data_IF_457443976281
#
_entry.id   IF_457443976281
#
_cell.length_a   1.000
_cell.length_b   1.000
_cell.length_c   1.000
_cell.angle_alpha   90.00
_cell.angle_beta   90.00
_cell.angle_gamma   90.00
#
_symmetry.space_group_name_H-M   'P 1'
#
loop_
_entity.id
_entity.type
_entity.pdbx_description
1 polymer ?
#
# COMPACT_ATOMS: atom_id res chain seq x y z
N UNK A 1 -13.40 -24.89 12.24
CA UNK A 1 -12.65 -25.09 13.25
C UNK A 1 -12.32 -24.06 14.14
N UNK A 2 -12.82 -23.31 14.73
CA UNK A 2 -12.59 -22.55 15.58
C UNK A 2 -11.86 -22.87 17.02
N UNK A 3 -11.07 -22.72 17.47
CA UNK A 3 -10.47 -22.82 18.90
C UNK A 3 -10.33 -21.07 19.80
N UNK A 4 -10.38 -21.62 21.23
CA UNK A 4 -10.69 -19.77 21.64
C UNK A 4 -9.43 -19.46 22.38
N UNK A 5 -9.97 -17.63 22.85
CA UNK A 5 -8.94 -17.54 23.80
C UNK A 5 -9.08 -17.80 25.44
N UNK A 6 -8.27 -17.50 26.60
CA UNK A 6 -8.78 -17.79 27.26
C UNK A 6 -9.00 -16.16 28.08
N UNK A 7 -9.94 -16.45 29.11
CA UNK A 7 -10.00 -15.29 29.92
C UNK A 7 -9.18 -15.09 31.10
N UNK A 8 -9.29 -14.00 31.29
CA UNK A 8 -8.41 -13.38 33.29
C UNK A 8 -9.61 -13.69 34.08
N UNK A 9 -9.58 -14.12 35.11
CA UNK A 9 -10.45 -14.18 36.19
C UNK A 9 -9.78 -13.57 37.20
N UNK A 10 -10.26 -12.51 38.14
CA UNK A 10 -9.85 -11.63 39.19
C UNK A 10 -10.74 -12.21 40.48
N UNK A 11 -10.27 -12.87 41.27
CA UNK A 11 -10.68 -13.16 42.43
C UNK A 11 -9.95 -12.23 43.72
N UNK A 12 -10.56 -11.05 44.64
CA UNK A 12 -10.67 -10.29 45.63
C UNK A 12 -10.92 -11.72 46.77
N UNK A 13 -9.89 -11.37 48.35
CA UNK A 13 -10.34 -11.28 49.32
C UNK A 13 -9.47 -10.83 50.15
N UNK A 14 -10.40 -9.98 51.15
CA UNK A 14 -9.67 -9.66 52.38
C UNK A 14 -10.85 -9.32 53.41
N UNK A 15 -11.03 -9.20 54.29
CA UNK A 15 -10.15 -8.89 55.72
C UNK A 15 -10.14 -9.87 56.71
N UNK A 16 -9.47 -9.45 57.72
CA UNK A 16 -8.48 -10.06 59.22
C UNK A 16 -7.92 -9.20 59.93
N UNK A 17 -8.13 -8.04 60.80
CA UNK A 17 -7.66 -7.70 62.09
C UNK A 17 -8.66 -7.72 63.35
N UNK A 18 -7.78 -7.88 64.63
CA UNK A 18 -7.45 -7.11 65.18
C UNK A 18 -6.39 -7.28 66.38
N UNK A 19 -5.18 -6.05 66.55
CA UNK A 19 -4.59 -6.30 67.95
C UNK A 19 -3.92 -5.33 68.18
N UNK A 20 -3.83 -4.12 69.14
CA UNK A 20 -3.50 -3.03 69.13
C UNK A 20 -2.16 -3.22 70.17
N UNK A 21 -0.96 -2.52 70.36
CA UNK A 21 -0.22 -1.84 70.98
C UNK A 21 0.83 -0.84 70.62
N UNK A 22 0.30 0.19 71.50
CA UNK A 22 1.39 1.34 71.64
C UNK A 22 2.86 1.96 71.65
N UNK A 23 3.62 1.82 70.94
CA UNK A 23 5.01 2.27 71.12
C UNK A 23 5.47 3.54 69.92
N UNK A 24 5.15 4.97 70.46
CA UNK A 24 6.07 6.17 69.44
C UNK A 24 7.56 5.61 69.67
N UNK A 25 8.03 5.23 68.14
CA UNK A 25 9.30 5.96 67.72
C UNK A 25 9.29 6.34 66.55
N UNK A 26 9.24 7.65 65.37
CA UNK A 26 9.22 8.43 64.82
C UNK A 26 11.16 8.00 63.88
N UNK A 27 10.77 7.59 63.13
CA UNK A 27 12.46 6.96 61.88
C UNK A 27 12.10 8.22 61.07
N UNK A 28 13.42 8.55 60.73
CA UNK A 28 13.36 10.23 59.75
C UNK A 28 12.80 9.79 58.48
N UNK A 29 11.76 10.56 57.78
CA UNK A 29 11.43 10.54 56.35
C UNK A 29 12.85 10.47 55.52
N UNK A 30 12.78 9.28 54.90
CA UNK A 30 13.95 8.99 54.06
C UNK A 30 12.84 9.68 52.41
N UNK A 31 13.04 10.72 52.12
CA UNK A 31 11.83 11.27 51.00
C UNK A 31 12.37 10.32 49.52
N UNK A 32 12.41 9.40 49.35
CA UNK A 32 12.10 8.30 48.07
C UNK A 32 11.13 8.92 47.45
N UNK A 33 11.92 9.76 46.08
CA UNK A 33 11.06 10.46 45.39
C UNK A 33 10.24 9.30 44.41
N UNK A 34 9.27 8.88 44.42
CA UNK A 34 8.39 8.18 43.30
C UNK A 34 9.65 7.75 42.25
N UNK A 35 9.68 6.41 41.50
CA UNK A 35 10.37 6.69 40.56
C UNK A 35 9.87 7.28 39.34
N UNK A 36 10.73 7.81 38.57
CA UNK A 36 10.21 8.88 37.43
C UNK A 36 9.54 7.82 36.44
N UNK A 37 8.37 7.78 35.97
CA UNK A 37 7.82 6.88 35.44
C UNK A 37 8.81 7.16 33.83
N UNK A 38 8.51 5.81 33.50
CA UNK A 38 9.58 5.17 32.25
C UNK A 38 8.69 6.54 30.97
N UNK A 39 9.38 7.36 30.08
CA UNK A 39 9.33 7.59 28.99
C UNK A 39 8.11 6.50 28.54
N UNK A 40 7.03 7.29 27.91
CA UNK A 40 6.54 6.69 26.96
C UNK A 40 6.81 5.81 25.82
N UNK A 41 6.37 4.47 25.10
CA UNK A 41 7.27 4.56 23.75
C UNK A 41 7.38 5.10 22.59
N UNK A 42 7.78 5.40 21.69
CA UNK A 42 8.13 6.10 20.81
C UNK A 42 6.46 6.21 19.98
N UNK A 43 6.15 6.83 19.48
CA UNK A 43 4.98 7.10 18.51
C UNK A 43 4.77 6.36 17.30
N UNK A 44 6.22 5.70 16.99
CA UNK A 44 6.27 4.48 15.56
C UNK A 44 6.07 2.77 16.33
N UNK A 45 6.16 2.96 17.51
CA UNK A 45 5.46 1.47 18.27
C UNK A 45 4.44 1.19 17.94
N UNK A 46 3.45 1.90 18.16
CA UNK A 46 2.10 1.87 18.36
C UNK A 46 1.51 1.87 16.90
N UNK A 47 2.38 1.78 15.43
CA UNK A 47 1.86 1.38 14.42
C UNK A 47 1.55 0.05 14.49
N UNK A 48 0.77 -0.43 13.14
CA UNK A 48 0.77 -1.53 12.67
C UNK A 48 1.99 -2.22 12.05
N UNK A 49 2.39 -1.39 11.43
CA UNK A 49 4.05 -1.40 10.85
C UNK A 49 4.87 -1.81 11.78
N UNK A 50 4.96 -1.39 12.68
CA UNK A 50 6.10 -1.40 13.15
C UNK A 50 5.95 -3.15 14.26
N UNK A 51 4.51 -3.38 14.41
CA UNK A 51 4.08 -4.43 15.34
C UNK A 51 4.05 -5.27 14.31
N UNK A 52 3.69 -5.62 13.01
CA UNK A 52 3.40 -6.71 12.36
C UNK A 52 4.10 -6.87 10.80
N UNK A 53 4.83 -5.70 10.50
CA UNK A 53 5.41 -5.66 9.62
C UNK A 53 6.90 -5.34 9.12
N UNK A 54 7.74 -5.45 10.46
CA UNK A 54 8.91 -5.25 10.96
C UNK A 54 9.66 -6.58 10.97
N UNK A 55 10.54 -7.11 10.39
CA UNK A 55 11.32 -7.92 10.02
C UNK A 55 12.73 -8.30 10.16
N UNK A 56 13.35 -9.71 10.50
CA UNK A 56 14.91 -9.44 10.31
C UNK A 56 15.11 -10.31 9.08
N UNK A 57 16.07 -9.74 8.04
CA UNK A 57 16.73 -10.47 7.04
C UNK A 57 16.68 -11.56 6.77
N UNK A 58 16.61 -12.34 7.86
CA UNK A 58 16.66 -14.17 7.97
C UNK A 58 15.28 -14.42 8.66
N UNK A 59 14.25 -13.54 8.73
CA UNK A 59 12.66 -14.00 8.68
C UNK A 59 12.03 -13.56 7.52
N UNK A 60 12.78 -12.59 6.94
CA UNK A 60 11.79 -12.89 5.22
C UNK A 60 12.83 -13.85 4.42
N UNK A 61 13.68 -13.94 4.32
CA UNK A 61 14.27 -15.21 3.68
C UNK A 61 13.25 -16.52 4.12
N UNK A 62 13.09 -16.85 5.72
CA UNK A 62 12.08 -17.90 5.51
C UNK A 62 10.81 -17.93 5.60
N UNK A 63 10.22 -16.79 5.70
CA UNK A 63 8.52 -16.86 5.08
C UNK A 63 9.04 -16.37 3.65
N UNK A 64 9.75 -16.34 2.84
CA UNK A 64 9.12 -16.57 1.25
C UNK A 64 9.69 -18.10 0.74
N UNK A 65 10.73 -18.53 1.23
CA UNK A 65 11.03 -20.19 1.27
C UNK A 65 9.45 -20.87 1.50
N UNK A 66 8.87 -20.29 2.68
CA UNK A 66 7.79 -21.33 3.66
C UNK A 66 6.94 -20.90 2.38
N UNK A 67 6.04 -19.83 1.95
CA UNK A 67 5.07 -19.91 1.14
C UNK A 67 5.60 -19.97 -0.11
N UNK A 68 6.24 -19.75 -0.83
CA UNK A 68 6.81 -20.82 -2.09
C UNK A 68 6.44 -22.52 -2.04
N UNK A 69 6.94 -23.03 -0.94
CA UNK A 69 7.34 -24.42 -0.69
C UNK A 69 5.85 -25.17 -0.45
N UNK A 70 5.22 -24.05 -0.05
CA UNK A 70 3.73 -24.46 -0.12
C UNK A 70 2.80 -24.35 -0.91
N UNK A 71 2.94 -23.34 -1.49
CA UNK A 71 2.14 -22.86 -2.97
C UNK A 71 2.43 -24.11 -4.28
N UNK A 72 3.65 -24.39 -3.80
CA UNK A 72 4.27 -25.31 -4.44
C UNK A 72 3.60 -27.09 -4.63
N UNK A 73 3.59 -27.38 -2.94
CA UNK A 73 3.14 -28.41 -2.70
C UNK A 73 1.40 -28.35 -3.27
N UNK A 74 0.85 -27.21 -2.89
CA UNK A 74 -0.89 -27.05 -3.22
C UNK A 74 -1.32 -27.39 -4.67
N UNK A 75 0.10 -26.76 -5.58
CA UNK A 75 0.04 -26.48 -7.13
C UNK A 75 0.30 -27.87 -7.95
N UNK A 76 0.77 -29.27 -6.93
CA UNK A 76 0.81 -30.65 -7.55
C UNK A 76 -0.12 -31.27 -8.54
N UNK A 77 -1.12 -31.24 -7.22
CA UNK A 77 -2.31 -32.46 -7.81
C UNK A 77 -3.28 -31.34 -8.53
N UNK A 78 -3.70 -30.07 -8.62
CA UNK A 78 -4.24 -29.59 -9.35
C UNK A 78 -3.62 -29.53 -10.83
N UNK A 79 -2.32 -29.32 -11.25
CA UNK A 79 -1.47 -29.37 -12.28
C UNK A 79 -1.58 -31.04 -12.97
N UNK A 80 -1.31 -32.02 -11.88
CA UNK A 80 -2.28 -33.38 -12.63
C UNK A 80 -3.44 -33.50 -13.30
N UNK A 81 -4.70 -32.66 -12.23
CA UNK A 81 -5.84 -32.70 -12.71
C UNK A 81 -6.18 -31.92 -13.91
N UNK A 82 -5.15 -30.61 -14.43
CA UNK A 82 -5.40 -30.42 -15.52
C UNK A 82 -4.68 -31.22 -16.48
N UNK A 83 -3.81 -31.75 -16.24
CA UNK A 83 -3.31 -32.50 -17.78
C UNK A 83 -4.73 -33.78 -17.83
N UNK A 84 -4.75 -34.15 -16.85
CA UNK A 84 -5.90 -35.00 -17.18
C UNK A 84 -7.18 -34.96 -17.52
N UNK A 85 -8.45 -33.50 -17.66
CA UNK A 85 -8.92 -33.09 -18.41
C UNK A 85 -8.59 -32.25 -19.58
N UNK A 86 -7.19 -32.34 -20.07
CA UNK A 86 -6.15 -32.07 -21.07
C UNK A 86 -6.11 -33.42 -22.02
N UNK A 87 -6.41 -34.29 -21.56
CA UNK A 87 -6.31 -35.87 -22.13
C UNK A 87 -4.34 -35.88 -22.52
N UNK A 88 -3.50 -34.97 -21.33
CA UNK A 88 -2.33 -34.68 -21.55
C UNK A 88 -1.46 -35.57 -20.57
N UNK A 89 0.15 -36.19 -20.97
CA UNK A 89 0.52 -37.01 -19.90
C UNK A 89 0.65 -35.63 -18.87
N UNK A 90 0.35 -36.47 -17.66
CA UNK A 90 0.37 -35.47 -16.11
C UNK A 90 2.31 -35.60 -15.83
N UNK A 91 2.75 -34.52 -15.39
CA UNK A 91 4.31 -34.62 -15.74
C UNK A 91 5.01 -35.32 -14.60
N UNK A 92 5.76 -36.09 -14.45
CA UNK A 92 6.31 -37.31 -13.37
C UNK A 92 6.81 -36.10 -12.26
N UNK A 93 7.47 -35.24 -12.67
CA UNK A 93 7.82 -34.30 -11.76
C UNK A 93 7.72 -32.61 -12.22
N UNK A 94 7.43 -31.78 -11.07
CA UNK A 94 7.48 -30.49 -12.05
C UNK A 94 8.58 -29.78 -11.77
N UNK A 95 9.07 -28.93 -12.23
CA UNK A 95 10.23 -27.97 -11.99
C UNK A 95 9.80 -26.22 -11.33
N UNK A 96 8.88 -26.52 -10.12
CA UNK A 96 8.32 -25.09 -9.67
C UNK A 96 9.51 -24.31 -9.58
N UNK A 97 9.29 -23.21 -9.70
CA UNK A 97 10.03 -21.63 -9.30
C UNK A 97 10.47 -21.58 -7.65
N UNK A 98 12.28 -21.52 -7.82
CA UNK A 98 12.81 -21.63 -6.69
C UNK A 98 12.11 -20.38 -5.82
N UNK A 99 12.90 -20.14 -4.58
CA UNK A 99 12.09 -18.91 -3.85
C UNK A 99 12.90 -17.63 -4.23
N UNK A 100 14.31 -17.95 -4.66
CA UNK A 100 15.17 -17.07 -5.54
C UNK A 100 14.98 -16.30 -6.79
N UNK A 101 14.41 -17.07 -7.56
CA UNK A 101 13.73 -16.93 -8.74
C UNK A 101 12.58 -16.16 -8.30
N UNK A 102 12.02 -16.67 -7.56
CA UNK A 102 10.66 -15.87 -7.51
C UNK A 102 10.52 -14.59 -6.61
N UNK A 103 11.73 -14.22 -5.69
CA UNK A 103 12.05 -13.03 -5.29
C UNK A 103 12.34 -12.23 -6.65
N UNK A 104 13.18 -12.25 -7.49
CA UNK A 104 14.00 -11.94 -8.98
C UNK A 104 12.98 -11.45 -9.60
N UNK A 105 11.57 -12.27 -10.01
CA UNK A 105 10.70 -12.12 -10.70
C UNK A 105 9.86 -10.76 -9.55
N UNK A 106 9.40 -10.91 -8.46
CA UNK A 106 8.31 -9.98 -7.85
C UNK A 106 9.23 -8.82 -7.83
N UNK A 107 10.97 -8.84 -7.54
CA UNK A 107 11.34 -7.72 -7.59
C UNK A 107 11.43 -6.62 -8.56
N UNK A 108 11.19 -7.52 -9.86
CA UNK A 108 11.31 -7.02 -11.49
C UNK A 108 9.59 -6.29 -11.04
N UNK A 109 8.47 -7.05 -11.07
CA UNK A 109 7.50 -6.28 -11.16
C UNK A 109 7.56 -5.21 -10.16
N UNK A 110 7.83 -4.85 -8.87
CA UNK A 110 8.60 -3.99 -7.86
C UNK A 110 8.50 -2.93 -8.55
N UNK A 111 9.97 -3.07 -9.22
CA UNK A 111 10.13 -1.79 -10.17
C UNK A 111 9.61 -1.10 -11.78
N UNK A 112 8.45 -2.47 -12.08
CA UNK A 112 7.67 -1.86 -13.07
C UNK A 112 6.97 -1.10 -12.36
N UNK A 113 6.10 -1.21 -11.17
CA UNK A 113 5.10 -0.37 -10.62
C UNK A 113 5.52 1.02 -10.49
N UNK A 114 7.00 1.27 -10.19
CA UNK A 114 7.02 2.72 -10.39
C UNK A 114 7.11 3.45 -11.71
N UNK A 115 7.46 2.18 -12.63
CA UNK A 115 6.77 2.93 -14.12
C UNK A 115 5.74 2.91 -14.70
N UNK A 116 4.74 2.31 -13.69
CA UNK A 116 3.26 2.64 -14.45
C UNK A 116 3.11 3.31 -13.61
N UNK A 117 3.28 4.06 -12.16
CA UNK A 117 2.44 4.98 -11.50
C UNK A 117 3.21 6.39 -12.20
N UNK A 118 4.47 6.18 -12.56
CA UNK A 118 5.13 7.69 -13.55
C UNK A 118 4.45 7.99 -14.92
N UNK A 119 3.63 6.74 -15.21
CA UNK A 119 2.43 7.00 -16.49
C UNK A 119 2.16 8.08 -16.15
N UNK A 120 0.74 7.62 -15.17
CA UNK A 120 -0.17 8.17 -14.52
C UNK A 120 0.17 9.38 -13.88
N UNK A 121 1.18 10.27 -13.45
CA UNK A 121 1.78 11.43 -13.07
C UNK A 121 1.83 11.92 -14.48
N UNK A 122 2.43 11.96 -15.41
CA UNK A 122 2.52 12.49 -16.76
C UNK A 122 1.24 13.10 -17.12
N UNK A 123 0.22 11.95 -17.11
CA UNK A 123 -1.14 12.47 -17.69
C UNK A 123 -1.49 13.23 -16.22
N UNK A 124 -1.38 13.67 -15.69
CA UNK A 124 -2.16 14.28 -14.39
C UNK A 124 -1.67 15.56 -14.43
N UNK A 125 -0.54 15.61 -14.44
CA UNK A 125 0.46 17.08 -14.75
C UNK A 125 0.40 17.74 -16.25
N UNK A 126 -0.23 17.21 -17.38
CA UNK A 126 -0.71 17.62 -18.36
C UNK A 126 -1.56 17.73 -18.00
N UNK A 127 -2.70 17.18 -17.38
CA UNK A 127 -4.51 17.67 -17.07
C UNK A 127 -4.39 18.82 -16.48
N UNK A 128 -3.42 19.08 -15.40
CA UNK A 128 -3.60 20.08 -14.22
C UNK A 128 -2.82 21.18 -15.14
N UNK A 129 -2.01 21.01 -15.99
CA UNK A 129 -1.16 22.39 -17.41
C UNK A 129 -2.02 23.05 -17.78
N UNK A 130 -3.12 21.79 -17.99
CA UNK A 130 -4.39 22.28 -19.35
C UNK A 130 -5.58 23.00 -18.44
N UNK A 131 -5.88 22.37 -17.83
CA UNK A 131 -6.08 23.00 -16.52
C UNK A 131 -5.71 24.46 -15.51
N UNK A 132 -5.58 25.42 -16.19
CA UNK A 132 -4.52 26.75 -15.57
C UNK A 132 -5.27 27.58 -15.06
N UNK A 133 -5.71 26.73 -13.60
CA UNK A 133 -5.81 27.63 -12.66
C UNK A 133 -5.52 27.28 -11.49
N UNK A 134 -5.00 27.88 -10.28
CA UNK A 134 -4.42 27.78 -9.18
C UNK A 134 -4.57 26.66 -8.59
N UNK A 135 -2.88 25.89 -8.28
CA UNK A 135 -2.18 25.31 -7.10
C UNK A 135 -1.08 25.26 -7.33
N UNK A 136 0.22 25.62 -6.21
CA UNK A 136 1.64 25.91 -6.11
C UNK A 136 1.76 24.22 -6.26
N UNK A 137 2.93 23.58 -7.01
CA UNK A 137 3.50 22.42 -6.56
C UNK A 137 3.54 21.97 -5.56
N UNK A 138 3.01 21.30 -4.53
CA UNK A 138 2.69 20.75 -3.77
C UNK A 138 3.52 19.28 -3.92
N UNK A 139 4.50 19.13 -2.77
CA UNK A 139 6.08 18.12 -2.77
C UNK A 139 5.15 16.62 -3.45
N UNK A 140 5.94 15.81 -3.36
CA UNK A 140 5.06 14.99 -4.24
C UNK A 140 4.11 14.02 -3.63
N UNK A 141 2.56 14.29 -3.58
CA UNK A 141 1.81 13.48 -3.22
C UNK A 141 1.83 12.10 -4.22
N UNK A 142 2.34 11.79 -5.19
CA UNK A 142 2.61 10.72 -6.33
C UNK A 142 3.33 10.10 -5.57
N UNK A 143 4.05 10.23 -5.01
CA UNK A 143 5.27 9.29 -4.60
C UNK A 143 5.33 8.66 -3.53
N UNK A 144 3.73 8.97 -2.73
CA UNK A 144 3.39 8.49 -1.23
C UNK A 144 2.14 6.81 -2.02
N UNK A 145 1.73 7.19 -2.39
CA UNK A 145 0.82 6.42 -3.31
C UNK A 145 1.60 5.12 -4.12
N UNK A 146 3.18 5.69 -4.56
CA UNK A 146 3.38 4.89 -5.37
C UNK A 146 3.74 3.76 -4.08
N UNK A 147 4.66 4.29 -3.13
CA UNK A 147 5.31 3.46 -2.48
C UNK A 147 4.74 2.86 -1.64
N UNK A 148 2.90 3.06 -0.95
CA UNK A 148 2.22 2.34 -0.84
C UNK A 148 2.22 1.17 -1.37
N UNK A 149 1.68 1.97 -2.69
CA UNK A 149 1.53 -0.09 -3.91
C UNK A 149 2.77 -0.84 -3.97
N UNK A 150 4.06 -0.09 -3.94
CA UNK A 150 5.17 -0.71 -3.79
C UNK A 150 5.05 -2.16 -2.06
N UNK A 151 4.67 -1.22 -1.23
CA UNK A 151 4.81 -1.84 0.37
C UNK A 151 3.56 -2.93 0.02
N UNK A 152 2.47 -2.81 -0.46
CA UNK A 152 1.15 -4.26 -0.83
C UNK A 152 1.90 -4.83 -1.45
N UNK A 153 2.16 -4.70 -2.98
CA UNK A 153 2.85 -5.91 -3.48
C UNK A 153 4.20 -6.72 -2.30
N UNK A 154 5.04 -6.41 -1.44
CA UNK A 154 6.18 -6.75 -0.74
C UNK A 154 5.54 -7.52 0.26
N UNK A 155 4.50 -7.20 0.98
CA UNK A 155 3.68 -7.41 2.15
C UNK A 155 2.63 -8.81 1.54
N UNK A 156 2.23 -8.62 0.52
CA UNK A 156 1.90 -9.68 -0.15
C UNK A 156 2.65 -11.02 -0.40
N UNK A 157 3.56 -10.97 -1.09
CA UNK A 157 4.86 -11.77 -1.82
C UNK A 157 5.20 -12.54 -0.32
N UNK A 158 5.05 -11.75 0.74
CA UNK A 158 5.47 -12.77 2.06
C UNK A 158 5.05 -13.92 2.49
N UNK A 159 3.53 -13.83 2.18
CA UNK A 159 2.91 -14.89 2.12
C UNK A 159 1.94 -15.76 1.49
N UNK A 160 2.03 -15.13 0.23
CA UNK A 160 1.82 -15.84 -1.10
C UNK A 160 2.92 -16.04 -1.81
N UNK A 161 2.67 -17.13 -2.73
CA UNK A 161 3.47 -17.05 -4.07
C UNK A 161 2.96 -16.90 -5.41
N UNK A 162 4.13 -16.60 -6.15
CA UNK A 162 4.04 -16.39 -7.72
C UNK A 162 3.63 -17.49 -8.49
N UNK A 163 3.68 -18.77 -7.57
CA UNK A 163 2.94 -19.93 -8.02
C UNK A 163 1.39 -19.92 -8.47
N UNK A 164 0.12 -19.18 -7.48
CA UNK A 164 -0.77 -18.82 -7.39
C UNK A 164 -0.86 -17.88 -8.41
N UNK A 165 -0.45 -16.39 -7.78
CA UNK A 165 -0.59 -15.40 -7.97
C UNK A 165 0.00 -14.52 -8.85
N UNK A 166 0.00 -13.91 -10.16
CA UNK A 166 0.37 -13.51 -10.80
C UNK A 166 0.76 -12.49 -10.62
N UNK A 167 2.07 -11.57 -10.76
CA UNK A 167 2.61 -10.82 -9.91
C UNK A 167 2.16 -9.22 -11.06
N UNK A 168 2.16 -9.53 -12.12
CA UNK A 168 1.54 -8.62 -12.77
C UNK A 168 0.08 -7.80 -12.11
N UNK A 169 -0.77 -9.24 -12.74
CA UNK A 169 -2.12 -8.96 -11.64
C UNK A 169 -2.15 -8.33 -10.44
N UNK A 170 -1.40 -8.67 -9.76
CA UNK A 170 -1.50 -8.55 -8.18
C UNK A 170 -0.29 -7.21 -7.80
N UNK A 171 0.20 -6.74 -9.04
CA UNK A 171 0.83 -5.35 -8.93
C UNK A 171 -0.40 -4.05 -9.11
N UNK A 172 -1.37 -4.62 -9.86
CA UNK A 172 -2.40 -3.60 -10.54
C UNK A 172 -3.39 -3.86 -9.56
N UNK A 173 -3.64 -4.84 -8.88
CA UNK A 173 -4.47 -4.57 -7.59
C UNK A 173 -3.95 -3.94 -6.83
N UNK A 174 -2.47 -3.83 -6.37
CA UNK A 174 -2.14 -2.90 -5.38
C UNK A 174 -2.09 -1.73 -5.80
N UNK A 175 -1.80 -1.59 -7.08
CA UNK A 175 -1.67 -0.02 -7.56
C UNK A 175 -3.01 0.74 -7.30
N UNK A 176 -4.10 -0.02 -7.60
CA UNK A 176 -5.60 0.10 -7.26
C UNK A 176 -5.89 0.51 -6.18
N UNK A 177 -5.93 -0.26 -5.25
CA UNK A 177 -5.97 -0.53 -3.54
C UNK A 177 -5.26 0.95 -2.92
N UNK A 178 -3.74 0.85 -3.22
CA UNK A 178 -3.03 1.87 -2.62
C UNK A 178 -4.11 3.02 -3.25
N UNK A 179 -4.67 3.68 -4.34
CA UNK A 179 -5.13 4.84 -4.68
C UNK A 179 -6.48 5.27 -3.78
N UNK A 180 -7.04 3.90 -3.57
CA UNK A 180 -8.56 4.19 -2.78
C UNK A 180 -7.33 4.46 -1.23
N UNK A 181 -6.75 4.20 -0.78
CA UNK A 181 -5.36 4.51 0.94
C UNK A 181 -5.48 5.69 0.57
N UNK A 182 -4.81 6.11 -0.23
CA UNK A 182 -3.63 7.73 -0.35
C UNK A 182 -4.64 8.41 -0.91
N UNK A 183 -6.21 8.28 -1.06
CA UNK A 183 -6.86 9.30 -1.89
C UNK A 183 -6.38 9.99 -3.26
N UNK A 184 -6.39 8.99 -3.63
CA UNK A 184 -5.66 8.99 -5.46
C UNK A 184 -6.53 8.79 -5.94
N UNK A 185 -7.38 9.63 -6.78
CA UNK A 185 -8.16 9.38 -8.02
C UNK A 185 -8.22 8.16 -8.79
N UNK A 186 -7.90 7.17 -9.14
CA UNK A 186 -7.89 6.57 -10.40
C UNK A 186 -8.79 5.36 -11.03
N UNK A 187 -9.27 5.46 -12.19
CA UNK A 187 -10.33 4.68 -12.54
C UNK A 187 -9.21 3.15 -12.95
N UNK A 188 -10.44 2.24 -12.91
CA UNK A 188 -9.62 0.78 -13.50
C UNK A 188 -9.57 0.88 -14.96
N UNK A 189 -10.87 1.37 -15.45
CA UNK A 189 -10.42 1.42 -16.96
C UNK A 189 -9.31 2.03 -17.58
N UNK A 190 -8.72 3.60 -16.50
CA UNK A 190 -7.10 3.88 -16.76
C UNK A 190 -6.42 3.07 -16.40
N UNK A 191 -6.57 2.26 -15.63
CA UNK A 191 -5.49 1.49 -15.09
C UNK A 191 -4.92 0.60 -16.02
N UNK A 192 -6.41 -0.46 -17.02
CA UNK A 192 -5.49 -1.07 -18.04
C UNK A 192 -5.70 -0.76 -19.12
N UNK A 193 -5.77 0.63 -19.09
CA UNK A 193 -5.04 1.18 -20.50
C UNK A 193 -3.40 1.05 -20.11
N UNK A 194 -3.04 1.28 -18.97
CA UNK A 194 -1.61 1.57 -19.16
C UNK A 194 -1.27 -0.05 -18.70
N UNK A 195 -1.92 -0.83 -17.70
CA UNK A 195 -1.51 -2.36 -17.78
C UNK A 195 -2.01 -3.30 -18.19
N UNK A 196 -1.82 -3.53 -19.81
CA UNK A 196 -2.08 -3.74 -20.78
C UNK A 196 -2.34 -5.67 -20.66
N UNK A 197 -3.57 -5.91 -20.77
CA UNK A 197 -4.05 -7.43 -21.27
C UNK A 197 -4.33 -8.17 -19.61
N UNK A 198 -5.52 -7.17 -19.03
CA UNK A 198 -5.96 -7.56 -17.45
C UNK A 198 -7.14 -7.37 -17.40
N UNK A 199 -8.13 -8.03 -17.06
CA UNK A 199 -9.23 -8.27 -16.80
C UNK A 199 -9.67 -7.55 -16.03
N UNK A 200 -10.45 -6.12 -15.90
CA UNK A 200 -11.01 -5.50 -14.52
C UNK A 200 -11.51 -6.17 -13.57
N UNK A 201 -12.37 -7.27 -13.48
CA UNK A 201 -13.34 -8.04 -12.98
C UNK A 201 -12.27 -9.25 -12.25
N UNK A 202 -11.53 -9.46 -12.68
CA UNK A 202 -9.93 -10.05 -12.06
C UNK A 202 -9.58 -8.91 -11.26
N UNK A 203 -9.04 -7.66 -11.17
CA UNK A 203 -8.44 -6.49 -10.10
C UNK A 203 -9.66 -6.47 -9.48
N UNK A 204 -10.46 -6.28 -9.49
CA UNK A 204 -11.32 -6.19 -8.23
C UNK A 204 -11.58 -7.54 -7.15
N UNK A 205 -11.55 -8.76 -7.86
CA UNK A 205 -11.27 -10.20 -7.23
C UNK A 205 -10.07 -10.13 -6.14
N UNK A 206 -9.09 -9.63 -6.96
CA UNK A 206 -7.32 -9.65 -6.33
C UNK A 206 -7.73 -8.11 -5.47
N UNK A 207 -8.49 -7.32 -5.16
CA UNK A 207 -8.59 -5.98 -4.24
C UNK A 207 -8.46 -6.42 -2.55
N UNK A 208 -9.96 -7.55 -2.90
CA UNK A 208 -9.89 -7.96 -1.33
C UNK A 208 -9.05 -8.99 -1.16
N UNK A 209 -8.59 -9.78 -1.92
CA UNK A 209 -7.44 -10.62 -1.74
C UNK A 209 -6.74 -10.32 -0.67
N UNK A 210 -5.75 -9.03 -1.68
CA UNK A 210 -4.61 -7.95 -1.35
C UNK A 210 -4.99 -7.78 0.54
N UNK A 211 -6.45 -7.16 0.61
CA UNK A 211 -6.80 -6.44 1.67
C UNK A 211 -7.05 -7.65 2.87
N UNK A 212 -7.19 -8.93 2.81
CA UNK A 212 -7.23 -9.88 2.92
C UNK A 212 -5.43 -10.39 3.40
N UNK A 213 -4.68 -10.68 3.01
CA UNK A 213 -3.33 -11.03 3.12
C UNK A 213 -2.71 -9.42 4.11
N UNK A 214 -2.98 -8.74 3.48
CA UNK A 214 -2.51 -7.31 4.22
C UNK A 214 -2.87 -7.17 5.80
N UNK A 215 -3.54 -8.32 5.97
CA UNK A 215 -4.63 -8.14 7.18
C UNK A 215 -5.32 -6.54 7.69
N UNK A 216 -5.86 -5.99 6.47
CA UNK A 216 -6.38 -4.60 6.06
C UNK A 216 -5.67 -3.62 7.28
N UNK A 217 -4.30 -3.53 6.56
CA UNK A 217 -3.30 -3.21 7.75
C UNK A 217 -2.83 -2.45 6.83
N UNK A 218 -3.67 -0.78 6.36
CA UNK A 218 -3.06 -0.16 5.07
C UNK A 218 -2.63 0.83 5.48
N UNK A 219 -2.45 1.70 6.99
CA UNK A 219 -1.06 2.49 7.00
C UNK A 219 0.30 2.06 6.72
N UNK A 220 0.89 3.51 6.14
CA UNK A 220 2.98 2.66 5.70
C UNK A 220 2.70 3.97 6.19
N UNK A 221 4.10 3.96 6.84
CA UNK A 221 4.56 5.19 6.85
C UNK A 221 5.89 5.17 6.24
N UNK A 222 6.06 6.24 5.10
CA UNK A 222 6.94 6.31 4.51
C UNK A 222 8.35 7.11 4.80
N UNK A 223 9.53 6.68 4.28
CA UNK A 223 10.52 7.55 4.68
C UNK A 223 10.48 9.38 4.20
N UNK A 224 9.61 9.72 3.34
CA UNK A 224 9.69 10.85 2.68
C UNK A 224 9.33 12.30 3.79
N UNK A 225 8.37 11.80 4.36
CA UNK A 225 8.13 12.83 5.45
C UNK A 225 9.06 12.81 6.34
N UNK A 226 9.84 11.67 6.99
CA UNK A 226 10.97 11.80 7.53
C UNK A 226 12.42 12.56 6.88
N UNK A 227 12.04 12.34 5.41
CA UNK A 227 13.00 13.28 5.04
C UNK A 227 12.92 14.46 4.60
N UNK A 228 11.44 15.15 4.60
CA UNK A 228 11.78 16.47 4.96
C UNK A 228 11.54 17.20 6.50
N UNK A 229 11.45 16.34 7.13
CA UNK A 229 11.62 16.72 8.75
C UNK A 229 13.01 16.85 8.80
N UNK A 230 13.69 16.04 8.42
CA UNK A 230 15.46 16.24 8.38
C UNK A 230 15.89 17.46 7.50
N UNK A 231 15.56 17.56 6.47
CA UNK A 231 15.30 19.33 5.77
C UNK A 231 15.32 20.06 6.64
N UNK A 232 14.09 19.80 7.55
CA UNK A 232 13.94 21.34 8.41
C UNK A 232 15.04 21.74 9.60
N UNK A 233 15.14 20.24 10.24
CA UNK A 233 16.19 20.24 11.22
C UNK A 233 17.34 20.82 10.95
N UNK A 234 17.81 20.50 9.46
CA UNK A 234 19.04 20.76 8.72
C UNK A 234 19.24 22.17 8.91
N UNK A 235 18.47 23.30 8.65
CA UNK A 235 18.23 24.67 8.35
C UNK A 235 18.70 24.98 9.47
N UNK A 236 18.35 24.73 11.08
CA UNK A 236 18.96 24.91 12.41
C UNK A 236 20.25 24.85 12.29
N UNK A 237 20.93 23.65 12.03
CA UNK A 237 22.35 23.61 12.00
C UNK A 237 23.12 23.92 11.30
N UNK A 238 22.37 24.33 10.26
CA UNK A 238 23.39 24.98 8.79
C UNK A 238 23.19 26.32 9.20
N UNK A 239 24.22 27.36 9.24
CA UNK A 239 24.36 28.73 9.30
C UNK A 239 23.41 29.52 8.09
N UNK A 240 22.47 29.69 8.00
CA UNK A 240 21.40 30.01 7.04
C UNK A 240 21.56 31.20 6.70
N UNK A 241 22.47 32.46 7.86
CA UNK A 241 22.53 33.54 7.60
C UNK A 241 23.44 33.93 6.77
N UNK A 242 25.00 33.40 6.43
CA UNK A 242 26.23 34.00 5.89
C UNK A 242 26.34 33.08 4.52
N UNK A 243 25.52 32.12 4.26
CA UNK A 243 25.44 31.39 2.85
C UNK A 243 24.61 30.88 2.16
N UNK A 244 24.05 31.89 1.44
CA UNK A 244 23.30 31.12 0.03
C UNK A 244 23.78 30.12 -0.61
N UNK A 245 24.85 29.61 -1.17
CA UNK A 245 25.09 28.52 -1.63
C UNK A 245 24.90 27.12 -0.98
N UNK A 246 25.01 26.96 0.66
CA UNK A 246 24.51 26.53 0.82
C UNK A 246 23.23 25.63 1.33
N UNK A 247 21.77 26.81 1.39
CA UNK A 247 20.72 26.85 0.87
C UNK A 247 20.26 25.84 -0.37
N UNK A 248 20.77 26.44 -1.54
CA UNK A 248 20.57 25.35 -2.41
C UNK A 248 21.48 24.36 -2.61
N UNK A 249 22.29 24.16 -1.71
CA UNK A 249 23.24 22.89 -1.92
C UNK A 249 22.18 22.00 -1.10
N UNK A 250 21.79 22.60 0.06
CA UNK A 250 20.18 21.86 0.82
C UNK A 250 19.39 21.26 0.06
N UNK A 251 18.88 22.30 -0.41
CA UNK A 251 17.93 21.98 -2.07
C UNK A 251 18.14 20.53 -2.59
N UNK A 252 19.50 20.78 -3.57
CA UNK A 252 19.55 19.96 -3.80
C UNK A 252 19.79 18.93 -3.66
N UNK A 253 20.46 18.70 -2.19
CA UNK A 253 20.64 17.44 -1.67
C UNK A 253 18.98 16.36 -1.28
N UNK A 254 18.26 17.61 -0.66
CA UNK A 254 16.72 16.70 -0.20
C UNK A 254 16.17 16.56 -1.76
N UNK A 255 16.23 16.90 -2.56
CA UNK A 255 15.88 16.54 -3.84
C UNK A 255 16.50 14.92 -4.12
N UNK A 256 17.93 14.59 -3.88
CA UNK A 256 18.84 14.09 -4.13
C UNK A 256 18.06 12.75 -3.24
N UNK A 257 17.77 13.05 -1.97
CA UNK A 257 17.34 12.04 -0.79
C UNK A 257 16.34 11.87 -1.60
N UNK A 258 14.83 12.44 -1.91
CA UNK A 258 13.64 11.84 -2.10
C UNK A 258 13.95 10.90 -3.30
N UNK A 259 14.45 10.86 -3.88
CA UNK A 259 15.07 9.87 -5.33
C UNK A 259 15.43 8.96 -4.57
N UNK A 260 16.42 9.07 -3.39
CA UNK A 260 16.76 7.87 -2.80
C UNK A 260 15.72 7.31 -1.91
N UNK A 261 15.06 7.66 -1.21
CA UNK A 261 13.75 7.27 -0.42
C UNK A 261 12.83 6.71 -1.53
N UNK A 262 12.75 7.15 -2.87
CA UNK A 262 11.72 6.50 -3.27
C UNK A 262 12.40 5.01 -3.89
N UNK A 263 14.16 4.74 -4.20
CA UNK A 263 14.79 4.02 -4.56
C UNK A 263 14.53 2.79 -3.16
N UNK A 264 15.07 3.03 -1.85
CA UNK A 264 14.51 2.55 -0.85
C UNK A 264 13.10 1.64 -0.75
N UNK A 265 12.17 2.43 -0.80
CA UNK A 265 10.55 1.83 -1.14
C UNK A 265 10.80 0.23 -1.92
N UNK A 266 11.78 0.29 -3.24
CA UNK A 266 11.73 -0.52 -3.84
C UNK A 266 12.62 -2.04 -3.07
N UNK A 267 13.52 -1.51 -1.73
CA UNK A 267 14.29 -2.87 -1.47
C UNK A 267 13.41 -3.15 -0.52
N UNK A 268 14.52 -4.31 0.53
CA UNK A 268 13.67 -4.84 1.32
C UNK A 268 14.18 -3.82 2.58
N UNK A 269 14.46 -2.94 2.66
CA UNK A 269 15.06 -1.46 3.68
C UNK A 269 13.75 -1.26 4.69
N UNK A 270 12.16 -0.87 3.78
CA UNK A 270 11.12 -0.73 4.57
C UNK A 270 10.73 -2.05 5.58
N UNK A 271 10.85 -3.18 5.25
CA UNK A 271 10.36 -4.49 5.98
C UNK A 271 11.75 -4.50 7.38
N UNK A 272 12.24 -4.00 7.44
CA UNK A 272 13.45 -4.08 8.18
C UNK A 272 13.28 -3.16 9.25
N UNK A 273 14.32 -1.89 8.29
CA UNK A 273 14.52 -0.67 9.16
C UNK A 273 12.99 0.30 9.32
N UNK A 274 13.12 1.03 10.63
CA UNK A 274 12.33 2.26 10.60
C UNK A 274 12.33 3.33 9.31
N UNK A 275 10.97 3.94 9.31
CA UNK A 275 11.30 5.56 7.78
C UNK A 275 12.19 6.05 8.01
N UNK A 276 12.51 6.77 9.75
CA UNK A 276 13.10 7.62 10.18
C UNK A 276 14.94 7.52 9.79
N UNK A 277 15.29 6.28 10.10
CA UNK A 277 16.04 5.30 9.79
C UNK A 277 16.81 5.62 8.40
N UNK A 278 15.73 4.87 7.82
CA UNK A 278 15.74 4.79 6.16
C UNK A 278 15.75 6.41 5.45
N UNK A 279 15.44 7.03 5.89
CA UNK A 279 15.66 8.20 5.43
C UNK A 279 16.46 9.31 5.57
N UNK A 280 17.24 8.86 6.69
CA UNK A 280 18.64 9.63 7.59
C UNK A 280 19.58 8.68 6.52
N UNK A 281 19.74 7.70 6.02
CA UNK A 281 19.93 6.91 5.10
C UNK A 281 20.64 7.39 3.42
N UNK A 282 19.11 7.59 3.19
CA UNK A 282 18.86 8.39 2.31
C UNK A 282 19.55 9.58 2.00
N UNK A 283 19.67 10.63 2.89
CA UNK A 283 20.44 11.64 3.68
C UNK A 283 22.01 11.45 3.35
N UNK A 284 22.49 10.88 4.22
CA UNK A 284 23.75 10.44 3.94
C UNK A 284 24.11 10.21 2.64
N UNK A 285 23.37 9.36 1.73
CA UNK A 285 23.71 9.25 0.06
C UNK A 285 23.72 10.34 -0.59
N UNK A 286 22.64 11.10 -0.69
CA UNK A 286 22.60 12.13 -1.43
C UNK A 286 24.06 13.50 -0.85
N UNK A 287 23.90 13.63 0.54
CA UNK A 287 24.77 14.65 0.92
C UNK A 287 26.32 14.16 0.08
N UNK A 288 26.58 12.91 0.08
CA UNK A 288 28.16 12.57 -0.42
C UNK A 288 27.81 12.99 -2.10
N UNK A 289 26.95 12.86 -2.75
CA UNK A 289 26.68 13.22 -3.96
C UNK A 289 26.69 14.64 -4.36
N UNK A 290 26.51 15.52 -3.02
CA UNK A 290 26.20 16.77 -3.45
C UNK A 290 27.42 17.98 -2.19
N UNK A 291 28.12 16.80 -1.88
CA UNK A 291 28.91 17.28 -0.62
C UNK A 291 28.68 18.01 0.47
N UNK A 292 26.97 17.96 0.69
CA UNK A 292 26.65 18.51 2.17
C UNK A 292 27.56 17.92 3.11
N UNK A 293 27.73 18.64 3.89
CA UNK A 293 28.64 18.37 5.60
C UNK A 293 27.77 17.54 6.01
N UNK A 294 26.76 16.72 5.88
CA UNK A 294 25.53 16.43 6.83
C UNK A 294 26.52 15.45 7.78
N UNK A 295 27.37 14.66 7.75
CA UNK A 295 27.68 13.48 9.13
C UNK A 295 28.68 14.86 9.95
N UNK A 296 29.07 15.50 9.50
CA UNK A 296 30.00 16.79 10.65
C UNK A 296 28.83 17.57 10.90
N UNK A 297 27.88 18.03 10.73
CA UNK A 297 27.23 19.25 10.90
C UNK A 297 25.85 18.42 11.60
N UNK A 298 25.35 17.63 11.41
CA UNK A 298 23.84 17.17 11.56
C UNK A 298 24.43 16.10 12.68
N UNK A 299 24.94 14.78 12.47
CA UNK A 299 25.74 13.37 13.20
C UNK A 299 26.32 13.67 14.12
N UNK A 300 27.18 14.38 14.06
CA UNK A 300 28.60 14.76 14.88
C UNK A 300 28.11 15.85 15.61
N UNK A 301 26.85 16.82 15.16
CA UNK A 301 26.20 17.78 16.24
C UNK A 301 26.91 17.63 17.70
N UNK A 302 27.06 18.41 18.79
CA UNK A 302 27.51 18.65 19.62
C UNK A 302 26.12 18.22 20.54
N UNK A 303 25.79 17.47 21.63
CA UNK A 303 25.22 16.50 22.48
C UNK A 303 23.90 15.94 21.57
N UNK A 304 23.97 16.08 20.49
CA UNK A 304 22.64 15.65 19.20
C UNK A 304 22.31 14.41 19.56
N UNK A 305 23.62 13.44 19.83
CA UNK A 305 23.30 11.89 20.19
C UNK A 305 24.07 11.28 20.91
N UNK A 306 23.66 11.02 21.66
CA UNK A 306 24.74 9.83 22.79
C UNK A 306 25.75 9.16 21.87
N UNK A 307 27.31 8.69 22.09
CA UNK A 307 28.17 8.44 21.74
C UNK A 307 27.99 6.88 20.93
N UNK A 308 26.93 6.18 22.51
CA UNK A 308 27.04 4.39 22.10
C UNK A 308 25.67 4.53 21.04
N UNK A 309 24.80 5.52 20.86
CA UNK A 309 23.57 5.14 20.38
C UNK A 309 24.25 5.77 19.16
N UNK A 310 25.15 6.62 19.00
CA UNK A 310 25.92 7.36 17.57
C UNK A 310 26.40 6.10 16.82
N UNK A 311 27.12 5.28 17.77
CA UNK A 311 27.99 4.24 16.92
C UNK A 311 26.86 3.50 16.47
N UNK A 312 25.66 2.97 16.81
CA UNK A 312 24.98 2.10 16.39
C UNK A 312 24.12 2.69 15.68
N UNK A 313 23.77 3.87 15.67
CA UNK A 313 23.07 4.26 14.55
C UNK A 313 23.87 4.01 12.94
N UNK A 314 25.51 4.46 13.33
CA UNK A 314 26.31 4.53 11.82
C UNK A 314 26.02 3.14 11.61
N UNK A 315 25.92 2.31 12.59
CA UNK A 315 26.22 0.51 12.18
C UNK A 315 24.71 0.33 11.14
N UNK A 316 23.56 0.82 11.47
CA UNK A 316 22.41 0.60 11.12
C UNK A 316 22.35 1.37 9.36
N UNK A 317 23.08 2.67 9.52
CA UNK A 317 23.20 3.58 8.33
C UNK A 317 23.97 2.81 7.10
N UNK A 318 24.99 2.43 7.95
CA UNK A 318 25.99 1.32 6.87
C UNK A 318 25.40 0.94 6.30
N UNK A 319 24.34 -0.62 7.03
CA UNK A 319 23.54 -1.76 6.50
C UNK A 319 22.43 -1.21 5.72
N UNK A 320 21.96 -0.34 5.55
CA UNK A 320 21.01 -0.12 4.85
C UNK A 320 21.71 1.07 3.76
N UNK A 321 22.45 1.45 3.84
CA UNK A 321 23.51 1.83 2.68
C UNK A 321 23.81 0.61 1.74
N UNK A 322 23.89 -0.15 2.30
CA UNK A 322 24.75 -1.24 1.52
C UNK A 322 23.35 -2.19 0.76
N UNK A 323 21.74 -1.81 1.47
CA UNK A 323 20.86 -2.32 0.68
C UNK A 323 20.41 -1.51 -0.17
N UNK A 324 20.83 -0.64 -0.37
CA UNK A 324 20.49 0.79 -1.51
C UNK A 324 21.61 0.84 -2.58
N UNK A 325 22.16 -0.35 -2.67
CA UNK A 325 23.32 -0.57 -3.95
C UNK A 325 22.27 -0.50 -5.44
N UNK A 326 22.25 0.88 -6.29
CA UNK A 326 21.78 0.35 -7.77
C UNK A 326 22.21 -0.86 -8.10
N UNK A 327 23.40 -1.53 -8.36
CA UNK A 327 23.71 -2.42 -9.28
C UNK A 327 22.52 -3.66 -8.74
N UNK A 328 21.91 -3.50 -7.46
CA UNK A 328 20.61 -4.71 -7.77
C UNK A 328 19.56 -4.51 -8.90
N UNK A 329 19.05 -3.62 -9.18
CA UNK A 329 18.12 -3.20 -10.33
C UNK A 329 17.91 -4.28 -11.05
N UNK A 330 16.77 -4.85 -11.01
CA UNK A 330 16.33 -5.91 -11.96
C UNK A 330 15.98 -6.02 -13.13
N UNK A 331 17.06 -6.39 -14.38
CA UNK A 331 16.51 -5.95 -15.93
C UNK A 331 15.90 -6.95 -16.35
N UNK A 332 14.51 -6.94 -17.80
CA UNK A 332 13.90 -7.43 -18.04
C UNK A 332 14.57 -9.06 -18.53
N UNK A 333 15.69 -9.22 -18.95
CA UNK A 333 16.70 -9.89 -19.57
C UNK A 333 16.72 -11.04 -18.36
N UNK A 334 17.17 -10.56 -17.21
CA UNK A 334 16.79 -11.64 -16.14
C UNK A 334 15.67 -12.08 -15.76
N UNK A 335 14.30 -11.38 -15.57
CA UNK A 335 13.50 -11.87 -15.18
C UNK A 335 12.21 -12.86 -16.08
N UNK A 336 12.65 -12.72 -17.75
CA UNK A 336 12.05 -13.37 -18.91
C UNK A 336 12.25 -15.03 -18.43
N UNK A 337 13.28 -15.35 -18.29
CA UNK A 337 13.54 -17.17 -18.69
C UNK A 337 12.51 -17.80 -17.06
N UNK A 338 12.67 -17.07 -15.81
CA UNK A 338 11.58 -17.31 -15.08
C UNK A 338 10.17 -16.47 -15.20
N UNK A 339 9.91 -15.72 -15.81
CA UNK A 339 8.31 -15.90 -16.24
C UNK A 339 7.95 -16.98 -17.30
N UNK A 340 9.12 -17.77 -18.15
CA UNK A 340 8.59 -18.82 -19.05
C UNK A 340 8.91 -19.65 -18.36
N UNK A 341 9.39 -20.07 -17.02
CA UNK A 341 9.30 -21.37 -15.95
C UNK A 341 8.16 -21.26 -15.31
N UNK A 342 7.76 -19.90 -14.62
CA UNK A 342 6.08 -20.12 -14.27
C UNK A 342 5.02 -20.14 -14.82
N UNK A 343 4.83 -19.80 -16.33
CA UNK A 343 3.91 -20.60 -17.18
C UNK A 343 3.25 -22.16 -17.12
N UNK A 344 4.54 -22.86 -16.82
CA UNK A 344 4.74 -24.17 -16.87
C UNK A 344 4.49 -24.93 -15.39
N UNK A 345 4.61 -24.03 -14.46
CA UNK A 345 4.07 -24.58 -13.15
C UNK A 345 3.32 -23.61 -12.26
N UNK A 346 2.32 -22.90 -12.83
CA UNK A 346 1.28 -22.66 -12.21
C UNK A 346 0.13 -22.88 -11.81
N UNK A 347 -0.32 -23.02 -10.86
CA UNK A 347 -1.26 -23.46 -10.33
C UNK A 347 -2.45 -23.56 -11.23
N UNK A 348 -3.68 -24.41 -11.70
CA UNK A 348 -4.12 -24.08 -12.67
C UNK A 348 -5.72 -23.62 -11.83
N UNK A 349 -6.36 -23.69 -10.92
CA UNK A 349 -7.29 -23.36 -9.87
C UNK A 349 -7.27 -21.65 -9.88
N UNK A 350 -5.50 -21.43 -10.44
CA UNK A 350 -5.58 -19.73 -9.91
C UNK A 350 -5.57 -18.81 -11.45
N UNK A 351 -5.44 -20.35 -12.40
CA UNK A 351 -5.52 -19.08 -13.96
C UNK A 351 -7.08 -19.15 -14.03
N UNK A 352 -7.51 -18.04 -14.42
CA UNK A 352 -8.70 -18.18 -15.09
C UNK A 352 -9.46 -19.52 -15.98
N UNK A 353 -8.50 -19.09 -17.38
CA UNK A 353 -8.45 -19.54 -18.57
C UNK A 353 -8.30 -21.15 -18.39
N UNK A 354 -7.92 -22.03 -17.36
CA UNK A 354 -7.42 -23.01 -16.64
C UNK A 354 -8.69 -23.85 -16.91
N UNK A 355 -8.76 -25.45 -17.43
CA UNK A 355 -9.90 -26.13 -17.71
C UNK A 355 -10.57 -26.34 -16.35
N UNK A 356 -9.58 -26.59 -15.53
CA UNK A 356 -9.51 -26.97 -14.00
C UNK A 356 -10.64 -25.84 -13.10
N UNK A 357 -9.66 -24.40 -13.35
CA UNK A 357 -10.62 -23.61 -12.81
C UNK A 357 -11.99 -22.89 -13.12
N UNK A 358 -12.17 -23.05 -14.67
CA UNK A 358 -13.66 -23.45 -15.00
C UNK A 358 -14.21 -24.12 -14.71
N UNK A 359 -14.46 -25.70 -14.70
CA UNK A 359 -14.93 -26.06 -14.21
C UNK A 359 -15.15 -26.01 -12.39
N UNK A 360 -14.30 -25.72 -11.51
CA UNK A 360 -14.48 -25.51 -10.45
C UNK A 360 -15.26 -23.88 -10.36
N UNK A 361 -15.09 -23.13 -10.71
CA UNK A 361 -16.00 -22.28 -11.16
C UNK A 361 -17.67 -21.80 -11.72
N UNK A 362 -17.46 -23.45 -12.55
CA UNK A 362 -19.10 -23.92 -12.76
C UNK A 362 -20.08 -24.63 -11.42
N UNK A 363 -18.76 -25.52 -10.85
CA UNK A 363 -19.19 -25.71 -9.66
C UNK A 363 -19.49 -25.39 -8.84
N UNK A 364 -18.75 -24.24 -8.59
CA UNK A 364 -19.59 -22.96 -7.68
C UNK A 364 -20.68 -22.22 -8.02
N UNK A 365 -21.05 -21.98 -8.73
CA UNK A 365 -21.79 -21.04 -9.37
C UNK A 365 -23.13 -22.11 -9.25
N UNK A 366 -23.24 -23.11 -9.39
CA UNK A 366 -23.92 -24.35 -9.32
C UNK A 366 -24.43 -24.67 -8.05
N UNK A 367 -23.74 -24.64 -7.08
CA UNK A 367 -23.51 -24.54 -5.46
C UNK A 367 -24.34 -23.72 -5.35
N UNK A 368 -23.95 -22.11 -5.49
CA UNK A 368 -24.77 -21.35 -4.92
C UNK A 368 -25.96 -21.17 -5.48
N UNK A 369 -26.70 -21.34 -6.68
CA UNK A 369 -27.57 -21.48 -7.28
C UNK A 369 -28.49 -22.54 -6.35
N UNK A 370 -28.48 -23.70 -6.03
CA UNK A 370 -28.87 -24.52 -5.33
C UNK A 370 -29.23 -23.94 -3.96
N UNK A 371 -28.24 -23.15 -2.64
CA UNK A 371 -28.38 -22.51 -1.90
C UNK A 371 -29.64 -21.82 -1.88
N UNK A 372 -29.26 -20.98 -3.09
CA UNK A 372 -30.63 -19.51 -3.58
C UNK A 372 -31.48 -20.30 -3.15
N UNK A 373 -31.96 -21.18 -4.16
CA UNK A 373 -33.36 -22.35 -3.99
C UNK A 373 -34.01 -22.67 -2.81
N UNK A 374 -32.54 -22.82 -1.96
CA UNK A 374 -32.89 -23.90 -0.84
C UNK A 374 -33.43 -22.51 0.29
N UNK A 375 -32.73 -21.74 0.17
CA UNK A 375 -33.12 -20.60 1.02
C UNK A 375 -34.83 -20.38 1.12
N UNK A 376 -35.27 -20.38 2.58
CA UNK A 376 -36.63 -20.03 3.38
C UNK A 376 -37.01 -18.64 2.64
N UNK A 377 -38.19 -18.38 1.77
CA UNK A 377 -38.27 -16.78 1.42
C UNK A 377 -37.74 -15.80 2.94
N UNK A 378 -37.29 -14.55 2.47
CA UNK A 378 -37.23 -13.74 3.64
C UNK A 378 -38.55 -13.48 3.82
N UNK A 379 -38.54 -13.31 5.43
CA UNK A 379 -39.29 -13.00 6.12
C UNK A 379 -39.84 -11.04 6.00
N UNK A 380 -38.74 -10.48 5.99
CA UNK A 380 -39.11 -9.13 5.61
C UNK A 380 -39.16 -8.69 4.20
N UNK A 381 -39.46 -9.80 3.17
CA UNK A 381 -39.99 -8.83 1.79
C UNK A 381 -41.08 -8.27 1.33
N UNK A 382 -42.06 -8.98 2.87
CA UNK A 382 -43.29 -8.55 3.05
C UNK A 382 -43.62 -7.13 4.08
N UNK A 383 -42.68 -6.87 4.30
CA UNK A 383 -42.40 -5.63 5.41
C UNK A 383 -41.76 -4.57 4.52
N UNK A 384 -40.85 -5.26 4.18
CA UNK A 384 -39.96 -3.92 2.84
C UNK A 384 -40.10 -4.44 1.84
N UNK A 385 -41.07 -4.05 1.10
CA UNK A 385 -40.80 -4.40 -0.92
C UNK A 385 -39.35 -3.81 -0.77
N UNK A 386 -38.85 -4.42 -2.09
CA UNK A 386 -37.86 -3.93 -2.57
C UNK A 386 -37.40 -2.58 -2.89
N UNK A 387 -36.39 -1.73 -2.66
CA UNK A 387 -36.59 -0.22 -3.33
C UNK A 387 -36.44 -0.58 -4.83
N UNK A 388 -38.04 -0.47 -5.84
CA UNK A 388 -37.83 -0.11 -6.86
C UNK A 388 -37.26 1.01 -7.15
N UNK A 389 -36.26 0.93 -8.26
CA UNK A 389 -35.81 2.17 -8.75
C UNK A 389 -36.72 2.88 -9.35
N UNK A 390 -37.86 3.06 -9.67
CA UNK A 390 -38.78 3.89 -10.00
C UNK A 390 -38.91 5.14 -9.06
N UNK A 391 -38.02 5.91 -8.95
CA UNK A 391 -38.68 7.04 -7.55
C UNK A 391 -40.22 7.69 -9.10
N UNK A 392 -41.18 7.45 -8.02
CA UNK A 392 -42.60 7.96 -8.22
C UNK A 392 -42.45 9.45 -9.26
N UNK A 393 -42.97 9.59 -10.55
CA UNK A 393 -43.20 10.71 -11.37
C UNK A 393 -43.37 11.78 -10.48
N UNK A 394 -42.63 12.67 -10.73
CA UNK A 394 -42.90 14.21 -10.20
C UNK A 394 -44.68 14.41 -9.79
N UNK A 395 -45.00 14.31 -10.62
CA UNK A 395 -46.32 14.53 -10.59
C UNK A 395 -47.37 13.82 -9.52
N UNK A 396 -46.93 12.79 -8.95
CA UNK A 396 -47.95 12.17 -8.03
C UNK A 396 -47.18 12.73 -6.64
N UNK A 397 -45.86 13.21 -6.49
CA UNK A 397 -45.13 13.89 -5.37
C UNK A 397 -46.47 15.32 -4.80
N UNK A 398 -46.42 16.34 -6.27
CA UNK A 398 -46.98 17.40 -6.49
C UNK A 398 -48.47 17.33 -6.10
N UNK A 399 -49.12 16.32 -6.80
CA UNK A 399 -50.67 16.44 -6.51
C UNK A 399 -51.22 16.26 -5.11
N UNK A 400 -49.85 14.87 -4.18
CA UNK A 400 -50.04 14.99 -2.70
C UNK A 400 -50.09 16.11 -1.86
N UNK A 401 -49.30 17.22 -2.25
CA UNK A 401 -48.88 18.40 -1.34
C UNK A 401 -49.88 19.88 -2.02
N UNK A 402 -50.61 19.00 -3.09
CA UNK A 402 -51.85 20.06 -3.36
C UNK A 402 -51.32 21.74 -4.00
N UNK A 403 -50.26 21.32 -5.20
CA UNK A 403 -49.49 22.46 -5.52
C UNK A 403 -49.84 22.17 -6.84
N UNK A 404 -50.39 22.95 -7.38
CA UNK A 404 -50.77 23.12 -9.20
C UNK A 404 -48.96 23.86 -9.58
N UNK A 405 -48.62 23.38 -10.60
CA UNK A 405 -48.11 23.55 -11.25
C UNK A 405 -47.87 25.08 -11.66
N UNK A 406 -46.71 26.11 -11.38
CA UNK A 406 -46.94 27.69 -11.72
C UNK A 406 -47.34 27.62 -13.64
N UNK A 407 -48.04 28.53 -13.87
CA UNK A 407 -48.49 29.11 -14.93
C UNK A 407 -46.96 28.94 -15.75
N UNK A 408 -46.38 28.84 -17.32
CA UNK A 408 -45.43 28.84 -18.16
C UNK A 408 -45.89 30.10 -18.09
N UNK A 409 -44.45 30.99 -18.77
CA UNK A 409 -44.66 32.18 -19.08
C UNK A 409 -45.21 31.70 -20.57
N UNK A 410 -46.37 32.64 -21.28
CA UNK A 410 -47.01 32.89 -22.58
C UNK A 410 -45.61 33.21 -23.31
N UNK A 411 -45.42 32.68 -24.55
CA UNK A 411 -44.35 33.21 -25.51
C UNK A 411 -44.43 34.83 -26.20
N UNK A 412 -44.83 35.57 -25.69
CA UNK A 412 -44.63 36.68 -25.71
C UNK A 412 -43.78 37.97 -25.25
N UNK A 413 -42.97 37.07 -24.36
CA UNK A 413 -41.83 37.85 -23.55
C UNK A 413 -40.34 37.37 -23.79
N UNK A 414 -40.19 37.30 -25.26
CA UNK A 414 -38.31 37.12 -24.90
C UNK A 414 -38.06 38.57 -26.37
N UNK A 415 -37.30 39.66 -25.41
CA UNK A 415 -36.93 40.65 -25.61
C UNK A 415 -35.51 40.88 -25.07
N UNK A 416 -34.38 40.94 -25.97
CA UNK A 416 -33.37 41.33 -25.38
C UNK A 416 -32.27 40.75 -25.22
N UNK A 417 -30.87 40.41 -25.75
CA UNK A 417 -29.48 40.78 -25.43
C UNK A 417 -28.96 38.71 -25.50
N UNK A 418 -28.05 38.90 -26.06
CA UNK A 418 -27.16 39.20 -27.19
C UNK A 418 -25.73 38.01 -27.15
N UNK A 419 -25.87 37.60 -29.05
CA UNK A 419 -25.02 36.76 -29.18
C UNK A 419 -23.13 37.09 -29.11
N UNK A 420 -22.51 36.40 -29.19
CA UNK A 420 -21.14 36.55 -29.77
C UNK A 420 -21.23 35.68 -30.69
N UNK A 421 -20.31 36.00 -32.06
CA UNK A 421 -20.16 35.72 -33.44
C UNK A 421 -19.65 33.93 -33.38
N UNK A 422 -20.77 33.48 -34.31
CA UNK A 422 -20.10 31.63 -34.90
C UNK A 422 -19.53 31.75 -36.16
N UNK A 423 -18.32 31.10 -36.00
CA UNK A 423 -17.38 31.29 -37.89
C UNK A 423 -18.15 30.17 -38.08
N UNK A 424 -18.48 30.50 -38.88
CA UNK A 424 -19.14 29.75 -40.11
C UNK A 424 -17.72 28.85 -41.49
N UNK A 425 -17.53 27.37 -40.96
CA UNK A 425 -16.40 26.62 -41.81
C UNK A 425 -18.31 26.13 -42.63
N UNK A 426 -17.61 26.51 -44.39
CA UNK A 426 -18.45 26.29 -45.31
C UNK A 426 -18.01 25.13 -45.51
N UNK A 427 -18.69 23.82 -45.60
CA UNK A 427 -18.34 22.53 -46.59
C UNK A 427 -18.99 22.42 -48.07
N UNK A 428 -18.35 22.74 -49.09
CA UNK A 428 -19.09 22.50 -50.09
C UNK A 428 -18.61 20.93 -50.75
N UNK A 429 -19.74 20.31 -50.98
CA UNK A 429 -19.89 18.86 -51.33
C UNK A 429 -19.02 18.98 -52.69
N UNK A 430 -17.86 18.68 -53.11
CA UNK A 430 -17.48 18.27 -54.77
C UNK A 430 -16.45 17.12 -54.65
#
# INVERSE_FOLDING_TARGET
>A
MASPAPGYGASSSAPGTPARANGSSTPPSSSTKPPTPAPPPPLYSYSTQFRHWRFTFSELVAMRRDANAAAAAAAVEPLREEAELKDEKAPDTVAFVTPDEERLLVQFYVQMTEAVCKQFRVKEMERRQANRSTLPALAPVDSVWMATSIMFIKRFYLYKSVIEYDPKSVMAACVFLASKVENTKIDVSELMRVVKGLDPARIKELEFTVADVLRFEFAVRHPFEAVFGLYLDLQTVLPVDQHAPLLDQLDKTRDAAMVWATYACTTDAMLVYMSSQVAMACWLLAARQTGLPFEQRFLNAPNKFPPAELATLRALLADIVRILDPRTVVKKDRAAPVMRKLETCRNPLFVPDSALAQRAAAAAAKAEADRIKAMPPDPLVDEFPPITTALPPLERMMASMGMKRPRAPSADEEGCEGEPPAVKVKVEKG
#
